data_IF_390996382424
#
_entry.id   IF_390996382424
#
_cell.length_a   1.000
_cell.length_b   1.000
_cell.length_c   1.000
_cell.angle_alpha   90.00
_cell.angle_beta   90.00
_cell.angle_gamma   90.00
#
_symmetry.space_group_name_H-M   'P 1'
#
loop_
_entity.id
_entity.type
_entity.pdbx_description
1 polymer ?
#
# COMPACT_ATOMS: atom_id res chain seq x y z
N UNK A 1 16.13 -13.94 -23.81
CA UNK A 1 14.70 -13.90 -22.92
C UNK A 1 14.55 -12.05 -22.69
N UNK A 2 13.13 -11.71 -23.24
CA UNK A 2 12.40 -10.43 -23.34
C UNK A 2 12.18 -9.66 -22.12
N UNK A 3 12.74 -8.40 -22.07
CA UNK A 3 12.42 -7.75 -20.60
C UNK A 3 11.39 -7.18 -20.40
N UNK A 4 10.48 -6.77 -21.30
CA UNK A 4 8.78 -6.74 -20.94
C UNK A 4 7.99 -8.05 -21.82
N UNK A 5 7.17 -8.17 -20.67
CA UNK A 5 6.47 -9.31 -20.57
C UNK A 5 5.49 -9.02 -21.81
N UNK A 6 4.43 -7.99 -21.69
CA UNK A 6 3.81 -7.75 -22.82
C UNK A 6 4.10 -6.82 -23.72
N UNK A 7 3.81 -7.40 -24.92
CA UNK A 7 3.82 -6.58 -26.30
C UNK A 7 2.97 -6.06 -26.78
N UNK A 8 3.06 -4.33 -27.67
CA UNK A 8 2.18 -4.14 -28.08
C UNK A 8 1.15 -4.36 -29.47
N UNK A 9 0.13 -4.24 -29.39
CA UNK A 9 -0.45 -4.91 -30.34
C UNK A 9 -0.60 -3.90 -31.39
N UNK A 10 -0.37 -2.87 -31.55
CA UNK A 10 0.30 -1.59 -32.22
C UNK A 10 1.18 -1.11 -32.04
N UNK A 11 2.01 -0.95 -32.37
CA UNK A 11 3.23 0.69 -32.37
C UNK A 11 3.17 1.51 -33.39
N UNK A 12 2.83 2.99 -33.39
CA UNK A 12 2.94 3.63 -34.85
C UNK A 12 3.95 4.66 -34.33
N UNK A 13 5.07 4.93 -35.25
CA UNK A 13 5.92 5.37 -35.75
C UNK A 13 5.78 7.02 -36.66
N UNK A 14 6.00 7.78 -36.05
CA UNK A 14 6.22 9.18 -36.42
C UNK A 14 7.31 10.19 -36.99
N UNK A 15 8.22 10.34 -37.90
CA UNK A 15 9.12 10.74 -37.98
C UNK A 15 9.15 12.49 -38.26
N UNK A 16 9.68 13.11 -37.81
CA UNK A 16 9.71 14.77 -37.63
C UNK A 16 11.03 14.99 -37.72
N UNK A 17 10.99 16.17 -38.67
CA UNK A 17 12.30 16.73 -38.58
C UNK A 17 12.14 18.04 -38.19
N UNK A 18 12.89 18.37 -36.50
CA UNK A 18 13.43 19.15 -35.64
C UNK A 18 13.62 20.04 -36.57
N UNK A 19 13.08 21.11 -35.61
CA UNK A 19 13.68 22.82 -36.07
C UNK A 19 14.75 23.63 -35.30
N UNK A 20 15.76 24.04 -35.91
CA UNK A 20 16.78 24.68 -35.28
C UNK A 20 17.15 24.95 -33.63
N UNK A 21 15.62 24.89 -32.90
CA UNK A 21 15.50 24.86 -31.41
C UNK A 21 15.17 23.71 -30.75
N UNK A 22 14.83 22.63 -31.62
CA UNK A 22 14.30 21.54 -31.25
C UNK A 22 15.50 20.31 -32.09
N UNK A 23 16.45 20.72 -32.01
CA UNK A 23 17.73 20.19 -32.80
C UNK A 23 18.05 18.95 -31.74
N UNK A 24 18.18 19.01 -30.28
CA UNK A 24 18.79 18.39 -29.25
C UNK A 24 17.69 17.12 -29.09
N UNK A 25 16.19 17.56 -29.67
CA UNK A 25 15.17 16.54 -28.90
C UNK A 25 15.34 15.28 -30.22
N UNK A 26 15.64 14.13 -29.45
CA UNK A 26 16.28 12.79 -30.29
C UNK A 26 14.72 11.85 -30.32
N UNK A 27 14.07 12.20 -29.62
CA UNK A 27 12.60 11.59 -29.90
C UNK A 27 11.89 11.69 -28.69
N UNK A 28 10.44 11.55 -28.60
CA UNK A 28 9.86 11.92 -27.58
C UNK A 28 8.62 11.09 -27.75
N UNK A 29 7.70 10.73 -26.45
CA UNK A 29 6.33 9.89 -26.81
C UNK A 29 5.27 11.14 -25.74
N UNK A 30 4.43 11.34 -25.87
CA UNK A 30 3.25 12.52 -25.08
C UNK A 30 2.83 12.12 -23.36
N UNK A 31 3.32 13.03 -22.39
CA UNK A 31 3.09 12.70 -21.01
C UNK A 31 1.66 12.38 -21.00
N UNK A 32 0.54 12.94 -22.02
CA UNK A 32 -0.69 12.79 -21.36
C UNK A 32 -0.73 11.11 -22.18
N UNK A 33 -0.27 10.80 -22.92
CA UNK A 33 -0.34 8.91 -24.04
C UNK A 33 0.39 8.34 -23.28
N UNK A 34 1.29 8.66 -22.13
CA UNK A 34 2.00 7.73 -21.85
C UNK A 34 1.41 7.18 -20.09
N UNK A 35 0.78 8.72 -19.71
CA UNK A 35 -0.13 8.07 -18.53
C UNK A 35 -1.52 7.44 -18.34
N UNK A 36 -1.95 7.35 -20.22
CA UNK A 36 -3.19 6.59 -20.80
C UNK A 36 -2.64 5.14 -21.19
N UNK A 37 -1.71 4.17 -21.21
CA UNK A 37 -1.17 3.12 -20.83
C UNK A 37 -0.33 3.25 -21.89
N UNK A 38 0.49 4.35 -22.45
CA UNK A 38 1.07 4.20 -23.80
C UNK A 38 0.58 4.62 -25.26
N UNK A 39 -0.70 5.08 -24.87
CA UNK A 39 -1.81 5.38 -26.31
C UNK A 39 -0.94 6.34 -27.29
N UNK A 40 -0.54 6.32 -28.05
CA UNK A 40 -0.52 7.03 -29.41
C UNK A 40 0.73 7.17 -30.03
N UNK A 41 1.68 7.81 -30.70
CA UNK A 41 3.17 7.41 -31.64
C UNK A 41 4.16 7.69 -30.69
N UNK A 42 4.64 7.11 -31.10
CA UNK A 42 6.35 7.13 -31.36
C UNK A 42 7.42 8.28 -32.01
N UNK A 43 7.91 9.62 -31.95
CA UNK A 43 8.10 10.72 -32.54
C UNK A 43 9.39 10.39 -32.55
N UNK A 44 10.53 10.20 -33.44
CA UNK A 44 11.86 10.32 -33.99
C UNK A 44 12.23 11.07 -34.62
N UNK A 45 13.50 11.73 -34.32
CA UNK A 45 14.04 13.06 -35.02
C UNK A 45 14.60 12.14 -36.46
N UNK A 46 14.66 12.30 -37.52
CA UNK A 46 14.90 11.73 -38.93
C UNK A 46 16.24 12.09 -39.34
N UNK A 47 16.85 12.70 -38.44
CA UNK A 47 17.83 13.24 -38.81
C UNK A 47 18.94 12.36 -38.02
N UNK A 48 18.45 11.34 -37.40
CA UNK A 48 19.32 10.40 -36.87
C UNK A 48 19.53 8.91 -37.39
N UNK A 49 18.64 9.02 -38.76
CA UNK A 49 19.36 8.25 -39.77
C UNK A 49 20.42 8.46 -40.55
N UNK A 50 21.01 9.68 -40.13
CA UNK A 50 22.49 10.37 -40.88
C UNK A 50 23.50 10.55 -39.38
N UNK A 51 23.05 10.15 -37.83
CA UNK A 51 23.95 10.19 -37.26
C UNK A 51 24.86 9.94 -37.01
N UNK A 52 25.15 9.87 -35.52
CA UNK A 52 26.17 8.61 -34.99
C UNK A 52 25.72 7.35 -34.93
N UNK A 53 26.39 6.52 -35.68
CA UNK A 53 25.65 4.73 -35.63
C UNK A 53 25.06 4.28 -34.38
N UNK A 54 23.76 3.59 -33.89
CA UNK A 54 23.31 3.44 -32.49
C UNK A 54 22.15 4.16 -32.62
N UNK A 55 22.79 5.22 -32.65
CA UNK A 55 21.60 6.60 -31.68
C UNK A 55 20.14 6.92 -31.98
N UNK A 56 20.04 6.14 -33.68
CA UNK A 56 18.52 5.94 -34.16
C UNK A 56 18.20 5.14 -33.11
N UNK A 57 18.95 4.08 -33.40
CA UNK A 57 17.89 2.23 -32.73
C UNK A 57 17.67 2.46 -31.45
N UNK A 58 18.73 3.38 -30.35
CA UNK A 58 18.60 3.26 -29.00
C UNK A 58 17.35 3.87 -28.63
N UNK A 59 17.14 5.50 -29.34
CA UNK A 59 16.30 6.36 -29.41
C UNK A 59 14.97 5.26 -29.52
N UNK A 60 14.80 4.85 -30.52
CA UNK A 60 13.62 3.89 -30.90
C UNK A 60 13.55 3.17 -29.50
N UNK A 61 13.94 2.27 -28.76
CA UNK A 61 14.36 1.16 -27.98
C UNK A 61 13.93 2.03 -26.58
N UNK A 62 14.31 3.26 -26.69
CA UNK A 62 14.47 4.65 -25.21
C UNK A 62 12.85 4.83 -25.06
N UNK A 63 12.08 5.85 -25.94
CA UNK A 63 10.61 5.79 -26.59
C UNK A 63 10.21 4.93 -26.47
N UNK A 64 9.98 3.10 -26.47
CA UNK A 64 9.75 2.28 -26.24
C UNK A 64 9.59 1.77 -24.90
N UNK A 65 10.33 1.77 -24.23
CA UNK A 65 10.54 1.94 -22.71
C UNK A 65 10.07 2.63 -21.95
N UNK A 66 9.24 3.94 -22.02
CA UNK A 66 8.79 4.81 -21.43
C UNK A 66 7.06 4.24 -21.81
N UNK A 67 6.76 3.89 -22.75
CA UNK A 67 5.62 3.24 -23.08
C UNK A 67 5.55 2.34 -22.25
N UNK A 68 5.99 1.23 -22.16
CA UNK A 68 6.19 -0.48 -21.83
C UNK A 68 6.30 -0.24 -20.15
N UNK A 69 6.94 0.80 -19.68
CA UNK A 69 6.87 1.32 -18.11
C UNK A 69 5.51 1.82 -17.62
N UNK A 70 5.33 2.61 -18.20
CA UNK A 70 3.93 3.25 -18.06
C UNK A 70 2.34 1.97 -18.33
N UNK A 71 2.69 1.09 -19.52
CA UNK A 71 2.02 0.00 -19.51
C UNK A 71 1.98 -0.79 -18.37
N UNK A 72 3.30 -0.96 -17.96
CA UNK A 72 3.29 -1.61 -16.09
C UNK A 72 2.74 -1.23 -15.25
N UNK A 73 1.95 0.37 -15.20
CA UNK A 73 1.19 0.40 -13.95
C UNK A 73 1.95 2.05 -13.52
N UNK A 74 3.48 1.87 -13.78
CA UNK A 74 4.95 3.36 -13.50
C UNK A 74 4.09 4.32 -14.27
N UNK A 75 3.50 5.58 -13.31
CA UNK A 75 3.53 6.57 -13.97
C UNK A 75 4.68 7.68 -14.31
N UNK A 76 4.40 7.87 -15.42
CA UNK A 76 5.25 9.04 -15.35
C UNK A 76 5.10 10.36 -14.94
N UNK A 77 4.93 10.26 -13.84
CA UNK A 77 4.79 11.78 -13.02
C UNK A 77 6.40 12.46 -12.36
N UNK A 78 5.93 13.58 -11.67
CA UNK A 78 7.60 14.22 -11.45
C UNK A 78 8.53 13.66 -10.35
N UNK A 79 7.93 12.49 -9.96
CA UNK A 79 8.56 11.81 -8.82
C UNK A 79 9.21 10.60 -9.29
N UNK A 80 8.88 9.97 -10.37
CA UNK A 80 8.86 8.88 -10.90
C UNK A 80 9.91 8.71 -11.89
N UNK A 81 10.08 10.37 -12.89
CA UNK A 81 10.52 10.59 -14.35
C UNK A 81 11.91 9.95 -14.19
N UNK A 82 12.49 9.88 -13.22
CA UNK A 82 14.12 9.24 -12.92
C UNK A 82 14.24 8.18 -13.20
N UNK A 83 13.18 7.15 -12.89
CA UNK A 83 13.13 6.00 -12.75
C UNK A 83 13.37 5.53 -14.82
N UNK A 84 12.21 6.66 -14.90
CA UNK A 84 11.65 6.31 -16.99
C UNK A 84 12.75 6.49 -17.35
N UNK A 85 13.20 7.71 -17.43
CA UNK A 85 14.86 7.97 -17.88
C UNK A 85 15.63 6.84 -17.89
N UNK A 86 15.74 6.63 -16.89
CA UNK A 86 16.93 6.04 -15.93
C UNK A 86 16.67 4.61 -16.70
N UNK A 87 15.38 3.88 -16.79
CA UNK A 87 15.43 2.69 -17.31
C UNK A 87 15.46 2.50 -18.42
N UNK A 88 14.78 3.87 -19.54
CA UNK A 88 14.86 3.89 -20.87
C UNK A 88 16.77 3.86 -21.12
N UNK A 89 17.37 4.52 -20.68
CA UNK A 89 18.46 4.23 -21.17
C UNK A 89 19.42 3.64 -20.75
N UNK A 90 19.40 2.49 -19.85
CA UNK A 90 19.91 1.35 -19.78
C UNK A 90 19.27 0.21 -20.74
N UNK A 91 17.91 0.09 -20.81
CA UNK A 91 17.56 -0.92 -21.74
C UNK A 91 17.78 -0.75 -22.85
N UNK A 92 17.58 0.79 -23.27
CA UNK A 92 18.17 0.84 -25.25
C UNK A 92 19.74 0.55 -25.14
N UNK A 93 20.43 0.82 -24.37
CA UNK A 93 21.70 0.73 -24.17
C UNK A 93 22.26 -0.43 -24.59
N UNK A 94 21.88 -1.72 -23.61
CA UNK A 94 21.85 -2.93 -23.43
C UNK A 94 21.35 -3.80 -24.29
N UNK A 95 19.96 -3.58 -24.58
CA UNK A 95 19.24 -3.91 -25.95
C UNK A 95 20.34 -4.31 -27.15
N UNK A 96 20.10 -2.96 -27.58
CA UNK A 96 21.08 -2.68 -28.80
C UNK A 96 22.28 -3.00 -28.75
N UNK A 97 22.84 -3.31 -27.89
CA UNK A 97 24.44 -4.22 -27.68
C UNK A 97 24.17 -5.32 -28.05
N UNK A 98 23.18 -6.13 -27.22
CA UNK A 98 22.89 -7.26 -27.57
C UNK A 98 21.87 -7.70 -28.81
N UNK A 99 22.04 -6.84 -29.58
CA UNK A 99 21.36 -6.97 -30.75
C UNK A 99 22.11 -6.42 -32.39
N UNK A 100 23.82 -6.44 -31.89
CA UNK A 100 24.86 -6.10 -32.55
C UNK A 100 24.96 -4.85 -33.03
N UNK A 101 24.13 -3.90 -32.82
CA UNK A 101 23.81 -2.57 -32.82
C UNK A 101 25.68 -1.95 -32.49
N UNK A 102 26.39 -0.69 -33.00
CA UNK A 102 27.69 -0.29 -32.84
C UNK A 102 26.36 1.03 -31.82
N UNK A 103 26.91 0.60 -30.59
CA UNK A 103 26.77 1.41 -29.53
C UNK A 103 28.01 2.19 -29.09
N UNK A 104 29.13 1.71 -29.25
CA UNK A 104 30.40 2.11 -28.90
C UNK A 104 30.97 3.53 -28.49
N UNK A 105 29.59 4.39 -29.58
CA UNK A 105 29.98 5.98 -28.94
C UNK A 105 29.09 6.37 -27.48
N UNK A 106 28.14 5.64 -27.55
CA UNK A 106 27.29 6.04 -26.58
C UNK A 106 27.54 5.29 -25.36
N UNK A 107 28.41 4.45 -25.22
CA UNK A 107 28.98 3.93 -24.13
C UNK A 107 30.10 5.24 -23.22
N UNK A 108 30.94 4.95 -24.52
CA UNK A 108 31.84 6.33 -23.85
C UNK A 108 31.21 8.16 -23.58
N UNK A 109 30.53 7.89 -24.09
CA UNK A 109 29.18 8.85 -23.04
C UNK A 109 28.64 8.53 -21.81
N UNK A 110 28.45 7.10 -21.55
CA UNK A 110 27.99 7.06 -20.82
C UNK A 110 28.86 6.52 -19.25
N UNK A 111 30.35 6.29 -19.93
CA UNK A 111 31.70 6.28 -19.09
C UNK A 111 31.49 8.07 -18.18
N UNK A 112 31.76 8.58 -18.78
CA UNK A 112 32.03 9.96 -19.23
C UNK A 112 31.13 10.48 -18.22
N UNK A 113 29.82 10.01 -18.32
CA UNK A 113 28.59 11.09 -17.54
C UNK A 113 28.81 10.23 -16.19
N UNK A 114 28.86 9.15 -15.76
CA UNK A 114 28.94 8.33 -14.71
C UNK A 114 29.97 8.71 -13.44
N UNK A 115 31.32 8.55 -14.44
CA UNK A 115 32.47 9.12 -13.91
C UNK A 115 32.25 10.73 -13.10
N UNK A 116 31.56 11.49 -13.84
CA UNK A 116 30.87 12.83 -13.34
C UNK A 116 30.50 12.81 -12.29
N UNK A 117 29.36 11.62 -12.41
CA UNK A 117 28.25 11.44 -11.41
C UNK A 117 29.16 10.91 -10.21
N UNK A 118 29.31 9.66 -10.30
CA UNK A 118 30.97 9.24 -9.35
C UNK A 118 31.59 10.37 -8.29
N UNK A 119 31.81 11.58 -9.18
CA UNK A 119 33.37 12.66 -8.77
C UNK A 119 32.22 13.27 -7.91
N UNK A 120 31.25 13.69 -8.36
CA UNK A 120 30.72 14.94 -8.19
C UNK A 120 28.95 15.09 -7.88
N UNK A 121 28.44 14.14 -7.61
CA UNK A 121 26.89 13.36 -7.04
C UNK A 121 26.99 12.76 -5.56
N UNK A 122 26.39 13.18 -4.25
CA UNK A 122 26.57 12.38 -3.11
C UNK A 122 25.25 12.25 -2.31
N UNK A 123 24.22 12.96 -3.51
CA UNK A 123 23.04 13.38 -2.79
C UNK A 123 21.78 12.99 -3.95
N UNK A 124 21.30 11.96 -4.40
CA UNK A 124 20.35 11.68 -5.24
C UNK A 124 19.08 12.34 -5.34
N UNK A 125 18.65 12.43 -3.74
CA UNK A 125 17.42 13.35 -3.63
C UNK A 125 16.86 14.46 -4.93
N UNK A 126 17.69 14.97 -4.71
CA UNK A 126 17.07 15.86 -6.44
C UNK A 126 16.00 15.12 -7.13
N UNK A 127 16.83 14.00 -7.56
CA UNK A 127 15.72 13.20 -8.44
C UNK A 127 14.32 12.98 -8.36
N UNK A 128 14.13 13.25 -7.05
CA UNK A 128 12.73 13.05 -6.45
C UNK A 128 11.78 14.03 -7.25
N UNK A 129 12.26 15.23 -7.68
CA UNK A 129 11.10 16.26 -8.25
C UNK A 129 11.24 16.92 -9.46
N UNK A 130 11.66 16.46 -10.67
CA UNK A 130 12.28 16.33 -12.32
C UNK A 130 11.83 18.03 -12.49
N UNK A 131 10.62 18.11 -12.06
CA UNK A 131 10.30 19.19 -13.19
C UNK A 131 11.27 20.25 -12.49
N UNK A 132 11.91 20.44 -11.66
CA UNK A 132 12.58 21.85 -10.74
C UNK A 132 13.90 21.19 -11.19
N UNK A 133 14.51 20.40 -12.06
CA UNK A 133 16.00 20.06 -11.77
C UNK A 133 16.25 21.20 -13.19
N UNK A 134 17.33 21.94 -13.21
CA UNK A 134 17.81 22.65 -14.19
C UNK A 134 18.94 22.30 -15.34
N UNK A 135 19.70 21.32 -14.59
CA UNK A 135 20.17 20.14 -15.30
C UNK A 135 19.36 18.93 -16.19
N UNK A 136 18.85 19.21 -17.27
CA UNK A 136 18.24 17.67 -17.65
C UNK A 136 19.38 16.84 -17.88
N UNK A 137 20.99 17.02 -18.27
CA UNK A 137 21.81 15.88 -18.41
C UNK A 137 22.17 15.53 -17.89
N UNK A 138 22.72 16.21 -16.55
CA UNK A 138 22.88 15.83 -15.02
C UNK A 138 21.99 14.25 -14.60
N UNK A 139 20.60 14.95 -14.93
CA UNK A 139 19.30 14.38 -14.42
C UNK A 139 19.34 12.79 -15.04
N UNK A 140 19.42 12.63 -16.36
CA UNK A 140 19.53 11.84 -17.26
C UNK A 140 20.53 11.29 -16.67
N UNK A 141 22.19 11.52 -16.57
CA UNK A 141 23.03 10.66 -16.31
C UNK A 141 22.76 9.76 -15.00
N UNK A 142 22.46 10.68 -14.08
CA UNK A 142 22.11 10.48 -12.25
C UNK A 142 21.39 9.57 -12.46
N UNK A 143 19.65 8.93 -13.38
CA UNK A 143 18.90 8.53 -13.17
C UNK A 143 19.42 6.83 -14.02
N UNK A 144 20.29 6.77 -14.79
CA UNK A 144 20.87 5.86 -15.67
C UNK A 144 21.85 5.33 -15.02
N UNK A 145 22.68 6.13 -13.97
CA UNK A 145 23.40 5.79 -12.82
C UNK A 145 23.21 4.57 -11.91
N UNK A 146 22.14 5.35 -11.66
CA UNK A 146 21.25 4.29 -10.25
C UNK A 146 20.71 3.19 -10.72
N UNK A 147 20.09 3.24 -11.61
CA UNK A 147 19.49 2.32 -12.60
C UNK A 147 20.18 1.17 -13.15
N UNK A 148 21.62 1.61 -13.45
CA UNK A 148 22.89 0.54 -14.21
C UNK A 148 23.33 -0.35 -12.81
N UNK A 149 23.47 0.14 -11.46
CA UNK A 149 24.43 0.03 -10.51
C UNK A 149 22.98 -1.07 -9.97
N UNK A 150 21.83 -0.86 -9.55
CA UNK A 150 20.95 -1.86 -9.72
C UNK A 150 21.00 -2.92 -10.29
N UNK A 151 20.69 -2.68 -11.70
CA UNK A 151 20.31 -3.79 -12.92
C UNK A 151 22.00 -4.72 -12.36
N UNK A 152 22.89 -4.38 -12.55
CA UNK A 152 24.56 -4.93 -13.15
C UNK A 152 24.02 -5.57 -11.43
N UNK A 153 24.29 -5.20 -9.81
CA UNK A 153 23.81 -5.99 -9.12
C UNK A 153 23.06 -6.88 -8.81
N UNK A 154 22.03 -6.90 -9.50
CA UNK A 154 20.55 -8.06 -9.11
C UNK A 154 20.22 -8.71 -10.35
N UNK A 155 21.57 -8.47 -11.74
CA UNK A 155 20.92 -9.78 -12.82
C UNK A 155 20.81 -8.88 -14.48
N UNK A 156 21.04 -7.78 -14.52
CA UNK A 156 21.27 -6.93 -15.62
C UNK A 156 19.63 -7.10 -16.28
N UNK A 157 19.42 -6.85 -17.52
CA UNK A 157 17.89 -6.91 -18.00
C UNK A 157 16.84 -7.78 -17.44
N UNK A 158 17.58 -8.88 -16.63
CA UNK A 158 16.91 -9.75 -16.17
C UNK A 158 16.03 -9.04 -15.04
N UNK A 159 16.44 -8.50 -13.85
CA UNK A 159 16.49 -7.75 -12.77
C UNK A 159 15.34 -6.87 -13.34
N UNK A 160 15.32 -5.68 -14.32
CA UNK A 160 14.70 -4.68 -15.31
C UNK A 160 12.96 -5.89 -15.79
N UNK A 161 13.25 -6.73 -15.95
CA UNK A 161 12.00 -8.45 -16.33
C UNK A 161 11.13 -8.05 -15.37
N UNK A 162 12.09 -8.57 -13.67
CA UNK A 162 11.42 -9.22 -12.56
C UNK A 162 10.39 -7.39 -12.10
N UNK A 163 11.04 -6.07 -12.09
CA UNK A 163 10.91 -5.31 -11.79
C UNK A 163 9.22 -4.89 -12.19
N UNK A 164 9.05 -4.93 -14.21
CA UNK A 164 7.91 -4.84 -14.10
C UNK A 164 7.19 -6.12 -14.28
N UNK A 165 7.38 -6.89 -14.04
CA UNK A 165 6.49 -8.21 -13.26
C UNK A 165 5.71 -7.83 -12.48
N UNK A 166 6.75 -7.26 -11.17
CA UNK A 166 5.88 -6.98 -9.62
C UNK A 166 5.38 -5.55 -9.91
N UNK A 167 5.27 -4.43 -10.60
CA UNK A 167 4.77 -3.71 -11.01
C UNK A 167 3.39 -3.66 -11.90
N UNK A 168 3.44 -4.30 -12.47
CA UNK A 168 2.05 -5.17 -13.35
C UNK A 168 0.97 -5.75 -12.41
N UNK A 169 1.70 -6.58 -11.35
CA UNK A 169 0.81 -7.31 -10.38
C UNK A 169 0.08 -6.14 -9.20
N UNK A 170 1.31 -4.90 -9.02
CA UNK A 170 1.34 -4.32 -8.10
C UNK A 170 -0.14 -3.01 -8.54
N UNK A 171 0.24 -2.94 -10.07
CA UNK A 171 -0.99 -2.03 -10.57
C UNK A 171 -0.55 -0.35 -10.61
N UNK A 172 -1.25 0.01 -10.56
CA UNK A 172 -0.81 1.83 -10.02
C UNK A 172 0.36 2.29 -9.22
N UNK A 173 1.48 2.53 -9.40
CA UNK A 173 2.36 3.18 -9.00
C UNK A 173 3.13 4.32 -9.45
N UNK A 174 2.57 5.28 -8.45
CA UNK A 174 2.85 6.74 -7.98
C UNK A 174 3.73 7.66 -7.06
N UNK A 175 4.48 6.76 -6.40
CA UNK A 175 5.38 7.32 -5.69
C UNK A 175 6.60 6.78 -5.42
N UNK A 176 7.89 7.18 -4.99
CA UNK A 176 9.29 6.88 -4.75
C UNK A 176 9.26 5.58 -4.00
N UNK A 177 8.26 5.52 -3.06
CA UNK A 177 8.45 4.55 -1.66
C UNK A 177 7.21 3.20 -1.95
N UNK A 178 6.30 3.21 -3.20
CA UNK A 178 5.64 2.49 -4.01
C UNK A 178 6.82 1.50 -5.06
N UNK A 179 7.43 2.32 -5.52
CA UNK A 179 8.72 2.13 -6.55
C UNK A 179 9.73 1.52 -5.70
N UNK A 180 10.47 1.75 -4.81
CA UNK A 180 11.52 1.09 -3.63
C UNK A 180 11.23 -0.20 -3.63
N UNK A 181 9.79 -0.44 -3.26
CA UNK A 181 9.01 -1.84 -2.46
C UNK A 181 9.20 -2.57 -3.47
N UNK A 182 8.66 -2.15 -4.74
CA UNK A 182 9.32 -3.06 -6.36
C UNK A 182 10.22 -3.50 -6.50
N UNK A 183 11.54 -2.78 -6.61
CA UNK A 183 12.93 -2.56 -6.92
C UNK A 183 13.36 -3.34 -5.99
N UNK A 184 12.95 -3.57 -4.24
CA UNK A 184 13.19 -4.65 -3.29
C UNK A 184 12.48 -6.04 -3.73
N UNK A 185 11.14 -5.58 -3.96
CA UNK A 185 10.66 -7.41 -4.30
C UNK A 185 11.49 -8.16 -5.28
N UNK A 186 12.09 -7.09 -6.32
CA UNK A 186 12.91 -8.12 -7.55
C UNK A 186 13.86 -8.10 -7.63
N UNK A 187 14.68 -7.44 -6.10
CA UNK A 187 16.20 -7.79 -5.64
C UNK A 187 16.20 -9.13 -4.48
N UNK A 188 14.75 -9.19 -4.03
CA UNK A 188 14.84 -10.05 -2.97
C UNK A 188 15.69 -9.98 -1.61
N UNK A 189 15.80 -8.41 -1.69
CA UNK A 189 16.45 -7.38 -0.26
C UNK A 189 15.41 -6.46 -0.02
N UNK A 190 15.82 -5.36 0.96
CA UNK A 190 14.88 -4.49 1.29
C UNK A 190 15.78 -3.15 1.11
N UNK A 191 15.92 -2.55 -0.28
CA UNK A 191 16.41 -1.27 -0.64
C UNK A 191 16.37 -0.34 -0.28
N UNK A 192 15.33 -0.08 0.83
CA UNK A 192 15.04 1.44 1.31
C UNK A 192 16.09 1.96 1.98
N UNK A 193 16.69 1.52 2.81
CA UNK A 193 17.89 1.91 3.41
C UNK A 193 18.70 2.44 2.11
N UNK A 194 19.61 1.72 1.58
CA UNK A 194 20.42 2.09 0.58
C UNK A 194 19.31 3.65 -0.18
N UNK A 195 18.45 3.59 -0.45
CA UNK A 195 17.98 4.65 -1.47
C UNK A 195 17.92 5.98 -0.32
N UNK A 196 17.40 5.53 1.11
CA UNK A 196 17.93 7.07 2.01
C UNK A 196 18.76 7.19 1.96
N UNK A 197 20.13 6.20 1.89
CA UNK A 197 21.47 6.75 2.43
C UNK A 197 21.99 7.76 0.66
N UNK A 198 20.97 7.55 -0.65
CA UNK A 198 21.09 7.98 -1.61
C UNK A 198 20.38 9.15 -1.54
N UNK A 199 19.70 9.42 -0.41
CA UNK A 199 18.63 10.94 -0.38
C UNK A 199 17.40 10.74 -0.81
N UNK A 200 16.74 9.48 -0.92
CA UNK A 200 15.88 9.08 -1.19
C UNK A 200 14.95 9.52 -0.08
N UNK A 201 13.60 10.42 -0.06
CA UNK A 201 12.83 10.20 0.75
C UNK A 201 11.59 8.86 1.08
N UNK A 202 11.85 7.77 1.67
CA UNK A 202 11.20 6.65 1.48
C UNK A 202 10.47 6.29 2.56
N UNK A 203 9.09 6.58 2.41
CA UNK A 203 8.06 6.18 3.63
C UNK A 203 7.82 4.84 3.58
N UNK A 204 8.04 3.58 4.00
CA UNK A 204 7.88 2.35 3.88
C UNK A 204 6.83 2.37 4.78
N UNK A 205 5.27 1.77 3.62
CA UNK A 205 3.76 1.42 4.05
C UNK A 205 4.10 0.06 5.11
N UNK A 206 5.32 -0.42 5.53
CA UNK A 206 5.38 -1.64 5.94
C UNK A 206 6.58 -2.12 6.90
N UNK A 207 6.74 -1.30 8.38
CA UNK A 207 7.43 -1.97 8.99
C UNK A 207 6.52 -2.66 10.28
N UNK A 208 5.26 -2.62 10.05
CA UNK A 208 3.77 -3.53 10.32
C UNK A 208 3.48 -3.88 9.51
N UNK A 209 4.18 -4.98 8.95
CA UNK A 209 3.24 -6.26 8.11
C UNK A 209 3.12 -7.38 8.74
N UNK A 210 1.60 -7.56 9.11
CA UNK A 210 1.17 -8.66 10.11
C UNK A 210 1.25 -9.71 9.28
N UNK A 211 2.59 -10.58 9.49
CA UNK A 211 2.73 -11.96 8.61
C UNK A 211 1.34 -12.26 8.48
N UNK A 212 1.03 -13.09 7.10
CA UNK A 212 -0.36 -13.29 6.82
C UNK A 212 -0.95 -14.39 7.90
N UNK A 213 -0.21 -14.96 8.85
CA UNK A 213 -0.87 -15.91 9.68
C UNK A 213 -1.34 -14.82 10.89
N UNK A 214 -0.60 -14.08 11.63
CA UNK A 214 -1.25 -13.19 12.51
C UNK A 214 -2.32 -12.40 11.81
N UNK A 215 -2.50 -12.05 10.93
CA UNK A 215 -4.06 -11.53 10.60
C UNK A 215 -5.25 -12.66 10.48
N UNK A 216 -4.53 -14.05 10.54
CA UNK A 216 -5.58 -15.38 9.88
C UNK A 216 -5.94 -15.75 11.76
N UNK A 217 -4.85 -15.60 12.65
CA UNK A 217 -5.15 -15.85 14.47
C UNK A 217 -5.58 -14.47 14.92
N UNK A 218 -5.45 -13.29 14.31
CA UNK A 218 -6.38 -12.29 15.12
C UNK A 218 -7.33 -12.36 14.49
N UNK A 219 -7.86 -12.72 13.12
CA UNK A 219 -9.64 -13.30 12.76
C UNK A 219 -10.36 -14.34 13.74
N UNK A 220 -9.22 -15.47 13.71
CA UNK A 220 -9.82 -16.21 14.64
C UNK A 220 -9.76 -16.46 16.05
N UNK A 221 -9.07 -15.06 16.61
CA UNK A 221 -9.09 -14.87 17.97
C UNK A 221 -10.28 -13.74 18.18
N UNK A 222 -10.59 -12.95 17.09
CA UNK A 222 -12.03 -12.10 17.39
C UNK A 222 -13.33 -13.03 17.11
N UNK A 223 -13.17 -14.26 16.39
CA UNK A 223 -14.18 -15.26 15.96
C UNK A 223 -14.56 -15.89 17.07
N UNK A 224 -13.55 -16.27 17.82
CA UNK A 224 -13.90 -17.56 19.04
C UNK A 224 -14.27 -16.23 20.43
N UNK A 225 -13.87 -15.54 20.86
CA UNK A 225 -13.89 -13.75 21.41
C UNK A 225 -16.02 -13.96 21.10
N UNK A 226 -16.28 -13.76 20.15
CA UNK A 226 -17.86 -13.27 19.67
C UNK A 226 -18.70 -14.61 19.69
N UNK A 227 -18.06 -15.93 19.64
CA UNK A 227 -18.74 -17.17 19.45
C UNK A 227 -19.24 -17.36 21.29
N UNK A 228 -18.02 -17.31 22.09
CA UNK A 228 -18.01 -17.19 23.51
C UNK A 228 -18.37 -15.83 24.11
N UNK A 229 -18.31 -15.16 23.55
CA UNK A 229 -19.82 -13.80 23.89
C UNK A 229 -21.02 -14.23 23.73
N UNK A 230 -21.40 -14.84 22.55
CA UNK A 230 -23.00 -15.36 22.52
C UNK A 230 -22.74 -16.44 23.12
N UNK A 231 -22.19 -17.64 23.16
CA UNK A 231 -22.45 -18.73 24.44
C UNK A 231 -22.87 -17.95 26.18
N UNK A 232 -22.19 -16.94 26.38
CA UNK A 232 -22.35 -16.40 27.62
C UNK A 232 -23.76 -15.74 27.83
N UNK A 233 -24.44 -14.89 27.06
CA UNK A 233 -25.39 -14.52 26.46
C UNK A 233 -26.57 -15.63 26.21
N UNK A 234 -26.47 -16.52 25.47
CA UNK A 234 -27.72 -17.65 25.76
C UNK A 234 -27.33 -18.62 27.03
N UNK A 235 -26.46 -18.83 27.73
CA UNK A 235 -26.09 -18.76 28.93
C UNK A 235 -26.81 -18.16 29.71
N UNK A 236 -26.98 -16.97 29.99
CA UNK A 236 -27.29 -15.50 30.74
C UNK A 236 -28.95 -15.53 30.46
N UNK A 237 -29.35 -16.24 29.16
CA UNK A 237 -30.70 -15.93 28.98
C UNK A 237 -31.32 -16.94 29.25
N UNK A 238 -30.71 -18.17 29.19
CA UNK A 238 -31.90 -19.35 29.95
C UNK A 238 -31.48 -19.32 31.43
N UNK A 239 -30.32 -18.91 31.80
CA UNK A 239 -30.39 -18.54 33.73
C UNK A 239 -31.44 -17.61 33.91
N UNK A 240 -31.96 -16.47 33.43
CA UNK A 240 -32.74 -15.80 33.31
C UNK A 240 -34.10 -16.43 33.33
N UNK A 241 -33.76 -17.71 33.24
CA UNK A 241 -35.86 -18.07 32.53
C UNK A 241 -36.29 -19.12 34.02
N UNK A 242 -35.05 -19.01 34.92
CA UNK A 242 -35.28 -20.09 36.00
C UNK A 242 -35.29 -19.11 37.06
N UNK A 243 -36.09 -18.05 37.37
CA UNK A 243 -36.51 -17.22 39.03
C UNK A 243 -37.31 -18.41 39.54
N UNK A 244 -37.08 -19.46 40.32
CA UNK A 244 -37.88 -19.56 41.40
C UNK A 244 -38.95 -18.60 41.64
N UNK A 245 -39.58 -18.96 42.40
CA UNK A 245 -41.03 -17.97 43.20
C UNK A 245 -40.29 -18.10 44.57
N UNK A 246 -39.36 -17.50 45.02
CA UNK A 246 -39.01 -17.64 46.28
C UNK A 246 -39.64 -17.61 47.26
N UNK A 247 -39.60 -18.42 48.44
CA UNK A 247 -40.70 -18.92 49.47
C UNK A 247 -41.27 -17.94 49.97
N UNK A 248 -40.94 -16.51 50.04
CA UNK A 248 -42.03 -15.02 50.25
C UNK A 248 -43.32 -14.75 49.85
N UNK A 249 -43.75 -14.90 49.03
CA UNK A 249 -44.67 -14.71 48.79
C UNK A 249 -45.87 -15.76 48.23
N UNK A 250 -47.41 -15.33 48.76
CA UNK A 250 -48.57 -16.60 48.54
C UNK A 250 -49.27 -15.27 47.71
N UNK A 251 -50.33 -16.63 47.60
CA UNK A 251 -51.79 -15.81 47.17
C UNK A 251 -52.86 -15.58 48.18
N UNK A 252 -53.46 -14.67 48.03
CA UNK A 252 -54.52 -14.13 49.03
C UNK A 252 -55.97 -15.11 48.75
N UNK A 253 -55.97 -15.85 49.62
CA UNK A 253 -57.31 -16.70 49.50
C UNK A 253 -58.67 -16.36 49.04
N UNK A 254 -58.70 -14.53 49.76
CA UNK A 254 -59.73 -14.63 49.44
C UNK A 254 -60.44 -13.46 48.00
N UNK A 255 -59.03 -13.02 47.14
CA UNK A 255 -58.75 -11.99 45.72
C UNK A 255 -57.81 -13.21 45.22
N UNK A 256 -57.13 -14.01 45.25
CA UNK A 256 -56.25 -14.23 44.34
C UNK A 256 -54.97 -13.48 43.82
N UNK A 257 -55.03 -12.42 45.08
CA UNK A 257 -53.62 -11.39 44.49
C UNK A 257 -52.23 -11.91 45.01
N UNK A 258 -51.67 -11.91 44.79
CA UNK A 258 -50.28 -11.87 45.30
C UNK A 258 -49.51 -11.59 46.13
N UNK A 259 -49.39 -11.45 47.49
CA UNK A 259 -48.93 -10.90 48.64
C UNK A 259 -47.59 -11.34 49.04
N UNK A 260 -47.42 -10.69 50.09
CA UNK A 260 -45.92 -11.37 51.14
C UNK A 260 -46.63 -11.70 51.94
N UNK A 261 -45.80 -13.09 52.21
CA UNK A 261 -46.78 -14.10 53.77
C UNK A 261 -46.55 -13.28 54.78
N UNK A 262 -45.76 -12.64 55.00
CA UNK A 262 -45.37 -11.50 56.57
C UNK A 262 -46.65 -10.47 56.76
N UNK A 263 -47.49 -10.26 56.05
CA UNK A 263 -48.85 -9.22 55.95
C UNK A 263 -49.87 -9.69 56.39
N UNK A 264 -50.58 -9.56 57.44
CA UNK A 264 -51.87 -9.54 58.40
C UNK A 264 -52.99 -9.12 57.72
N UNK A 265 -53.15 -7.96 56.77
CA UNK A 265 -54.08 -7.63 55.78
C UNK A 265 -53.76 -7.80 54.51
N UNK A 266 -54.90 -8.00 53.46
CA UNK A 266 -54.16 -8.00 52.04
C UNK A 266 -54.40 -6.52 51.80
N UNK A 267 -53.56 -6.13 51.22
CA UNK A 267 -53.77 -5.13 50.67
C UNK A 267 -54.36 -4.23 49.13
N UNK A 268 -54.77 -4.79 49.13
CA UNK A 268 -55.86 -4.96 47.55
C UNK A 268 -57.12 -5.53 47.99
N UNK A 269 -57.47 -6.49 48.93
CA UNK A 269 -58.57 -6.59 49.09
C UNK A 269 -59.30 -6.04 50.54
N UNK A 270 -58.27 -5.99 51.06
CA UNK A 270 -58.31 -5.11 52.90
C UNK A 270 -58.62 -6.45 53.86
N UNK A 271 -59.18 -7.32 53.23
CA UNK A 271 -59.32 -8.87 54.53
C UNK A 271 -57.98 -9.41 55.20
N UNK A 272 -58.25 -9.43 56.22
CA UNK A 272 -57.23 -10.30 57.06
C UNK A 272 -56.84 -11.66 56.61
N UNK A 273 -55.48 -11.58 56.50
CA UNK A 273 -55.05 -13.15 55.53
C UNK A 273 -53.65 -14.06 56.89
N UNK A 274 -53.96 -13.05 57.99
CA UNK A 274 -53.51 -14.22 59.23
C UNK A 274 -53.97 -13.46 60.39
N UNK A 275 -54.35 -14.78 61.78
CA UNK A 275 -54.43 -14.07 62.77
C UNK A 275 -53.66 -13.39 63.69
N UNK A 276 -53.56 -12.50 64.73
CA UNK A 276 -52.98 -11.82 65.38
C UNK A 276 -52.55 -12.87 66.78
N UNK A 277 -51.88 -13.37 66.93
CA UNK A 277 -51.36 -14.35 68.63
C UNK A 277 -50.99 -12.44 69.25
N UNK A 278 -52.03 -12.29 70.27
CA UNK A 278 -51.59 -10.95 70.90
C UNK A 278 -50.89 -11.93 72.61
N UNK A 279 -50.11 -11.77 72.76
CA UNK A 279 -48.97 -12.50 73.83
C UNK A 279 -49.23 -11.56 74.97
N UNK A 280 -50.37 -11.25 75.95
CA UNK A 280 -50.02 -10.48 76.55
C UNK A 280 -49.19 -10.56 78.27
N UNK A 281 -48.35 -9.93 78.01
CA UNK A 281 -47.43 -10.48 79.38
C UNK A 281 -47.64 -9.44 80.64
N UNK A 282 -47.99 -10.07 81.64
CA UNK A 282 -48.65 -9.62 82.64
C UNK A 282 -47.57 -8.70 83.54
N UNK A 283 -46.56 -8.01 82.89
CA UNK A 283 -45.61 -7.28 83.94
C UNK A 283 -45.74 -6.16 83.27
N UNK A 284 -47.07 -5.15 82.76
CA UNK A 284 -47.51 -3.99 82.23
C UNK A 284 -48.18 -2.67 83.19
N UNK A 285 -48.29 -3.10 84.71
CA UNK A 285 -49.04 -2.34 85.23
C UNK A 285 -48.92 -1.66 86.87
N UNK A 286 -47.44 -2.08 87.53
CA UNK A 286 -47.46 -2.00 88.47
C UNK A 286 -45.88 -1.15 88.69
N UNK A 287 -45.71 -0.08 88.64
CA UNK A 287 -45.20 1.06 90.26
C UNK A 287 -45.70 2.30 89.30
N UNK A 288 -47.10 2.90 89.47
CA UNK A 288 -47.51 4.22 90.06
C UNK A 288 -47.74 4.34 90.96
N UNK A 289 -46.89 4.47 92.74
CA UNK A 289 -47.73 5.53 93.25
C UNK A 289 -46.36 6.49 93.81
N UNK A 290 -46.44 7.83 94.38
CA UNK A 290 -45.86 8.54 94.75
C UNK A 290 -45.33 8.74 95.91
N UNK A 291 -44.17 8.99 96.56
CA UNK A 291 -43.64 10.30 98.08
C UNK A 291 -42.18 10.39 97.74
#
# INVERSE_FOLDING_TARGET
DYVFVESFDKLEFQLFLPRLRDVSTLGYVRGEEINVGGSGPIWINIALLRYVPGYFETTVVHEYVHKALARAGIEANSQLRWFHEGTAQYVALEVCKQAGINVSFLEKERERAFKYVEENIRDFGFLQNWNTIPDQGLAYAASEYIVTKLAEKYGGLSFIRRVVQEAMRTGSIKTNSKLVQILSSAAGENLAPQFRDWGFTIELEDENLPLPHLKLISILIIAGVAVFSVYILIRYVVMRGKKPMGDFYMQCPHCGAIISKDIYFCPYCGREVKELEIELHPSDWEALEPD
#
